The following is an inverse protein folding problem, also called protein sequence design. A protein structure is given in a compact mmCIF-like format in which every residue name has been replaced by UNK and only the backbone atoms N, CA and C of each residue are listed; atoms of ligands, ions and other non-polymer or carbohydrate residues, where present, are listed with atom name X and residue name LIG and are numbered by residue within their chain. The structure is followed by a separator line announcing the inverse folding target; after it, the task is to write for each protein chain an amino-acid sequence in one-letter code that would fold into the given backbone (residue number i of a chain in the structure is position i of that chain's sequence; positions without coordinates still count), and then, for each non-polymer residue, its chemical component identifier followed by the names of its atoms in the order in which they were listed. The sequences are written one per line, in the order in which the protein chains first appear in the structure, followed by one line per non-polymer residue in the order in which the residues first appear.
data_IF_854680667916
#
_entry.id   IF_854680667916
#
_cell.length_a   1.000
_cell.length_b   1.000
_cell.length_c   1.000
_cell.angle_alpha   90.00
_cell.angle_beta   90.00
_cell.angle_gamma   90.00
#
_symmetry.space_group_name_H-M   'P 1'
#
loop_
_entity.id
_entity.type
_entity.pdbx_description
1 polymer ?
#
# COMPACT_ATOMS: atom_id res chain seq x y z
N UNK A 1 -4.91 23.85 22.35
CA UNK A 1 -3.82 22.68 21.62
C UNK A 1 -4.88 20.81 21.62
N UNK A 2 -5.26 20.49 22.75
CA UNK A 2 -5.91 19.38 23.11
C UNK A 2 -7.19 19.43 22.36
N UNK A 3 -8.04 20.61 22.17
CA UNK A 3 -9.34 20.55 21.52
C UNK A 3 -8.97 20.69 19.53
N UNK A 4 -8.04 20.80 19.16
CA UNK A 4 -7.69 20.32 17.81
C UNK A 4 -7.07 19.79 17.62
N UNK A 5 -6.20 18.64 18.56
CA UNK A 5 -5.45 17.43 18.01
C UNK A 5 -6.83 16.46 18.23
N UNK A 6 -7.94 16.80 19.50
CA UNK A 6 -9.00 16.16 18.78
C UNK A 6 -10.20 16.15 17.81
N UNK A 7 -10.25 17.48 17.62
CA UNK A 7 -10.75 17.63 15.82
C UNK A 7 -10.42 17.04 14.82
N UNK A 8 -8.99 16.93 14.86
CA UNK A 8 -8.26 16.22 14.29
C UNK A 8 -8.43 14.54 14.13
N UNK A 9 -8.53 13.88 15.20
CA UNK A 9 -8.98 13.05 15.72
C UNK A 9 -10.07 12.09 15.35
N UNK A 10 -11.00 12.94 15.81
CA UNK A 10 -12.17 12.84 15.60
C UNK A 10 -12.81 12.98 14.13
N UNK A 11 -12.25 14.26 13.45
CA UNK A 11 -11.82 14.18 12.15
C UNK A 11 -11.34 12.94 11.07
N UNK A 12 -10.38 12.50 11.55
CA UNK A 12 -9.60 10.93 10.90
C UNK A 12 -10.94 9.90 11.44
N UNK A 13 -11.47 9.75 12.42
CA UNK A 13 -12.48 8.76 12.72
C UNK A 13 -13.70 8.94 11.61
N UNK A 14 -13.81 10.24 11.13
CA UNK A 14 -15.26 10.54 10.67
C UNK A 14 -14.97 11.02 8.84
N UNK A 15 -13.94 10.45 8.64
CA UNK A 15 -14.01 9.78 6.82
C UNK A 15 -14.21 8.19 6.32
N UNK A 16 -15.20 8.03 6.64
CA UNK A 16 -15.49 6.83 5.57
C UNK A 16 -15.48 7.19 4.36
N UNK A 17 -15.19 5.95 3.25
CA UNK A 17 -15.68 5.99 2.10
C UNK A 17 -14.53 6.26 0.90
N UNK A 18 -13.94 7.03 0.42
CA UNK A 18 -13.07 7.19 -0.57
C UNK A 18 -11.52 6.46 -0.70
N UNK A 19 -11.16 6.13 0.59
CA UNK A 19 -10.00 4.96 0.26
C UNK A 19 -10.63 3.87 -0.69
N UNK A 20 -9.89 3.98 -1.71
CA UNK A 20 -10.26 2.77 -2.82
C UNK A 20 -8.71 2.34 -3.28
N UNK A 21 -8.84 1.08 -2.10
CA UNK A 21 -7.50 1.34 -2.10
C UNK A 21 -7.58 -0.45 -0.85
N UNK A 22 -6.27 -1.25 -1.19
CA UNK A 22 -6.19 -2.24 0.06
C UNK A 22 -5.76 -2.10 1.37
N UNK A 23 -5.77 -2.24 2.78
CA UNK A 23 -5.75 -2.00 3.67
C UNK A 23 -4.46 -2.20 3.89
N UNK A 24 -3.96 -1.45 5.18
CA UNK A 24 -2.46 -1.66 5.20
C UNK A 24 -1.44 -3.18 5.89
N UNK A 25 -2.60 -3.56 6.60
CA UNK A 25 -2.24 -5.14 6.56
C UNK A 25 -2.39 -6.19 5.65
N UNK A 26 -3.27 -6.08 4.87
CA UNK A 26 -3.23 -6.77 3.34
C UNK A 26 -2.13 -6.45 2.45
N UNK A 27 -1.81 -5.19 2.30
CA UNK A 27 -0.41 -5.01 1.69
C UNK A 27 1.31 -5.65 2.30
N UNK A 28 1.15 -5.28 3.60
CA UNK A 28 2.07 -6.61 4.32
C UNK A 28 1.86 -7.97 4.16
N UNK A 29 0.44 -8.09 3.82
CA UNK A 29 0.72 -10.20 3.81
C UNK A 29 0.92 -10.14 2.52
N UNK A 30 0.22 -9.37 1.64
CA UNK A 30 0.09 -10.15 0.32
C UNK A 30 2.55 -9.74 -0.21
N UNK A 31 2.62 -8.87 0.23
CA UNK A 31 4.19 -8.71 -0.23
C UNK A 31 5.29 -9.20 1.19
N UNK A 32 4.33 -9.69 1.17
CA UNK A 32 5.22 -10.47 2.27
C UNK A 32 5.06 -12.32 1.94
N UNK A 33 4.21 -12.50 1.21
CA UNK A 33 3.93 -13.50 0.93
C UNK A 33 4.52 -14.08 -0.82
N UNK A 34 4.74 -12.79 -1.41
CA UNK A 34 5.77 -12.69 -2.52
C UNK A 34 7.08 -13.46 -2.50
N UNK A 35 7.67 -13.85 -1.12
CA UNK A 35 8.45 -14.49 -1.00
C UNK A 35 8.59 -16.04 -0.53
N UNK A 36 7.78 -16.41 -0.68
CA UNK A 36 7.44 -17.98 -1.14
C UNK A 36 7.31 -18.82 -2.78
N UNK A 37 7.05 -17.51 -3.64
CA UNK A 37 7.21 -17.64 -4.80
C UNK A 37 8.65 -17.44 -5.52
N UNK A 38 9.51 -17.42 -4.94
CA UNK A 38 11.22 -17.55 -5.12
C UNK A 38 11.31 -17.84 -7.10
N UNK A 39 10.91 -18.96 -7.39
CA UNK A 39 11.09 -19.87 -8.67
C UNK A 39 10.32 -19.17 -9.59
N UNK A 40 9.55 -18.29 -9.87
CA UNK A 40 9.08 -17.08 -10.86
C UNK A 40 9.22 -15.65 -10.76
N UNK A 41 9.86 -15.24 -9.94
CA UNK A 41 10.43 -13.81 -9.73
C UNK A 41 11.79 -14.11 -10.49
N UNK A 42 12.39 -13.10 -11.33
CA UNK A 42 14.07 -13.17 -11.62
C UNK A 42 14.69 -13.10 -10.58
N UNK A 43 15.63 -13.84 -10.55
CA UNK A 43 16.49 -14.29 -9.44
C UNK A 43 17.28 -13.27 -8.72
N UNK A 44 17.86 -12.56 -9.85
CA UNK A 44 18.62 -10.79 -9.12
C UNK A 44 17.12 -9.74 -8.74
N UNK A 45 16.18 -9.96 -9.22
CA UNK A 45 15.21 -9.20 -7.48
C UNK A 45 15.09 -9.81 -6.80
N UNK A 46 14.63 -11.04 -6.81
CA UNK A 46 14.59 -11.72 -6.12
C UNK A 46 15.56 -11.76 -4.81
N UNK A 47 16.69 -11.59 -5.08
CA UNK A 47 17.62 -11.84 -4.38
C UNK A 47 18.13 -10.03 -3.55
N UNK A 48 17.81 -9.17 -4.52
CA UNK A 48 17.45 -7.81 -3.87
C UNK A 48 16.72 -7.76 -2.85
N UNK A 49 15.24 -8.48 -3.20
CA UNK A 49 14.19 -7.97 -2.22
C UNK A 49 14.39 -8.58 -1.03
N UNK A 50 15.09 -10.18 -1.07
CA UNK A 50 15.63 -10.64 0.04
C UNK A 50 16.26 -10.11 1.18
N UNK A 51 17.56 -10.13 0.50
CA UNK A 51 18.79 -9.30 0.91
C UNK A 51 18.19 -7.52 2.00
N UNK A 52 17.63 -6.84 1.19
CA UNK A 52 16.67 -5.45 1.62
C UNK A 52 15.26 -5.46 2.00
N UNK A 53 14.80 -6.58 3.04
CA UNK A 53 13.12 -6.96 2.52
C UNK A 53 12.30 -6.59 3.21
N UNK A 54 13.35 -5.56 4.48
CA UNK A 54 12.53 -4.35 5.23
C UNK A 54 12.44 -3.00 4.76
N UNK A 55 13.35 -2.99 3.10
CA UNK A 55 13.33 -1.35 2.96
C UNK A 55 11.93 -1.97 1.55
N UNK A 56 12.13 -3.09 0.94
CA UNK A 56 10.91 -3.62 0.22
C UNK A 56 9.75 -3.51 0.87
N UNK A 57 9.37 -3.77 2.29
CA UNK A 57 8.01 -3.81 3.36
C UNK A 57 7.48 -2.73 2.95
N UNK A 58 8.38 -1.86 3.37
CA UNK A 58 8.58 -0.23 4.09
C UNK A 58 8.29 0.35 2.55
N UNK A 59 8.03 0.53 1.27
CA UNK A 59 8.28 1.05 0.26
C UNK A 59 6.76 0.65 -0.21
N UNK A 60 6.40 -0.95 -0.22
CA UNK A 60 5.14 -1.28 -0.35
C UNK A 60 3.71 -0.66 0.48
N UNK A 61 4.26 0.28 1.68
CA UNK A 61 3.27 0.54 3.10
C UNK A 61 3.19 1.99 2.73
N UNK A 62 4.49 2.77 1.89
CA UNK A 62 4.72 4.15 2.04
C UNK A 62 3.74 5.02 0.91
N UNK A 63 2.97 4.53 -0.02
CA UNK A 63 2.09 5.02 -0.77
C UNK A 63 0.64 5.99 0.50
N UNK A 64 0.33 4.61 1.14
CA UNK A 64 -0.63 5.18 2.16
C UNK A 64 -0.73 6.06 3.42
N UNK A 65 1.06 6.17 3.22
CA UNK A 65 1.43 7.23 4.39
C UNK A 65 1.56 8.72 4.19
N UNK A 66 1.78 8.77 2.75
CA UNK A 66 1.23 9.88 1.92
C UNK A 66 0.37 10.92 2.13
N UNK A 67 0.06 11.23 2.85
CA UNK A 67 -1.64 12.28 3.27
C UNK A 67 -1.57 13.75 2.30
N UNK A 68 -2.75 14.21 2.02
CA UNK A 68 -2.88 15.45 1.66
C UNK A 68 -3.07 15.52 -0.38
N UNK A 69 -3.77 14.29 -0.33
CA UNK A 69 -3.52 13.66 -1.97
C UNK A 69 -4.52 15.07 -2.38
N UNK A 70 -5.57 15.67 -1.87
CA UNK A 70 -6.30 15.87 -3.36
C UNK A 70 -6.33 17.36 -3.81
N UNK A 71 -4.86 18.16 -3.95
CA UNK A 71 -4.26 18.83 -4.52
C UNK A 71 -3.40 19.05 -5.28
N UNK A 72 -2.53 17.62 -5.46
CA UNK A 72 -1.56 17.41 -6.25
C UNK A 72 -1.85 16.48 -8.33
N UNK A 73 -1.28 17.23 -9.18
CA UNK A 73 -1.26 16.58 -10.45
C UNK A 73 -1.93 15.53 -10.10
N UNK A 74 -1.83 14.53 -10.82
CA UNK A 74 -2.38 13.31 -10.73
C UNK A 74 -1.14 12.80 -11.63
N UNK A 75 -0.11 13.22 -12.07
CA UNK A 75 1.64 12.28 -12.55
C UNK A 75 2.56 12.80 -11.16
N UNK A 76 1.74 13.27 -10.07
CA UNK A 76 1.95 13.58 -8.81
C UNK A 76 1.83 12.99 -7.78
N UNK A 77 0.65 12.01 -8.03
CA UNK A 77 0.14 11.46 -6.98
C UNK A 77 0.64 10.15 -6.59
N UNK A 78 0.81 9.76 -5.28
CA UNK A 78 1.01 9.01 -4.72
C UNK A 78 1.20 7.58 -5.25
N UNK A 79 -0.22 7.56 -5.74
CA UNK A 79 -0.19 5.75 -6.04
C UNK A 79 -0.84 6.31 -7.90
N UNK A 80 0.81 7.03 -8.41
CA UNK A 80 0.75 6.78 -10.15
C UNK A 80 2.00 5.57 -10.08
N UNK A 81 1.61 5.35 -11.19
CA UNK A 81 2.78 4.04 -12.18
C UNK A 81 4.12 5.23 -12.06
N UNK A 82 3.54 6.48 -12.43
CA UNK A 82 4.64 7.16 -13.03
C UNK A 82 5.50 7.92 -11.81
N UNK A 83 4.83 7.86 -10.33
CA UNK A 83 5.53 8.22 -8.92
C UNK A 83 6.42 7.07 -8.95
N UNK A 84 5.85 5.53 -9.10
CA UNK A 84 6.81 4.35 -8.48
C UNK A 84 7.98 4.46 -9.55
N UNK A 85 7.87 4.54 -10.96
CA UNK A 85 8.95 4.28 -12.17
C UNK A 85 9.76 5.44 -11.54
N UNK A 86 9.96 6.96 -11.13
CA UNK A 86 10.37 7.81 -10.55
C UNK A 86 11.75 7.03 -9.39
N UNK A 87 10.60 6.47 -8.52
CA UNK A 87 11.74 5.94 -7.58
C UNK A 87 12.65 5.25 -7.65
N UNK A 88 12.21 3.58 -9.08
CA UNK A 88 13.64 3.44 -9.54
C UNK A 88 14.16 3.76 -10.40
N UNK A 89 13.85 4.89 -11.05
CA UNK A 89 14.99 5.79 -11.80
C UNK A 89 15.86 6.24 -11.27
N UNK A 90 15.32 7.02 -10.03
CA UNK A 90 16.33 7.63 -8.96
C UNK A 90 16.97 7.48 -7.73
N UNK A 91 17.21 5.57 -7.94
CA UNK A 91 17.48 4.99 -6.64
C UNK A 91 18.63 4.30 -7.05
N UNK A 92 19.84 4.80 -6.32
CA UNK A 92 21.18 4.90 -5.66
C UNK A 92 21.98 3.94 -5.63
N UNK A 93 21.14 3.12 -4.85
CA UNK A 93 21.41 1.66 -4.28
C UNK A 93 20.61 0.61 -3.94
N UNK A 94 20.88 -0.53 -3.86
CA UNK A 94 20.24 -1.49 -3.72
C UNK A 94 18.98 -1.50 -2.97
N UNK A 95 18.91 -0.66 -1.31
CA UNK A 95 17.97 -0.43 -0.44
C UNK A 95 17.16 0.34 -1.13
N UNK A 96 17.29 1.51 -2.09
CA UNK A 96 16.71 2.10 -2.13
C UNK A 96 15.88 1.64 -3.76
N UNK A 97 16.53 0.74 -4.60
CA UNK A 97 15.49 -0.53 -5.30
C UNK A 97 14.79 -1.52 -4.88
N UNK A 98 15.13 -1.70 -3.60
CA UNK A 98 14.39 -2.61 -3.24
C UNK A 98 12.83 -1.78 -2.85
N UNK A 99 13.15 -0.62 -2.25
CA UNK A 99 11.98 0.37 -2.16
C UNK A 99 11.04 0.51 -3.05
N UNK A 100 11.70 1.09 -4.34
CA UNK A 100 10.93 1.24 -5.67
C UNK A 100 10.36 0.05 -5.91
N UNK A 101 10.68 -0.99 -5.79
CA UNK A 101 10.11 -2.57 -6.00
C UNK A 101 8.85 -2.20 -5.42
N UNK A 102 9.14 -2.30 -3.86
CA UNK A 102 7.87 -2.48 -2.68
C UNK A 102 6.78 -1.46 -3.31
N UNK A 103 7.22 -0.26 -3.74
CA UNK A 103 6.30 0.70 -3.70
C UNK A 103 5.21 0.32 -5.14
N UNK A 104 5.98 -0.21 -6.06
CA UNK A 104 5.53 -0.72 -7.56
C UNK A 104 4.37 -2.02 -7.14
N UNK A 105 4.86 -2.74 -5.83
CA UNK A 105 3.94 -3.48 -5.67
C UNK A 105 2.94 -3.39 -5.13
N UNK A 106 2.95 -2.21 -4.13
CA UNK A 106 1.94 -1.37 -3.69
C UNK A 106 0.80 -1.15 -4.94
N UNK A 107 1.17 -0.60 -5.61
CA UNK A 107 0.26 0.04 -6.97
C UNK A 107 -0.43 -1.74 -7.52
N UNK A 108 0.51 -2.35 -8.37
CA UNK A 108 0.32 -3.73 -8.52
C UNK A 108 -0.85 -4.47 -7.56
N UNK A 109 -0.66 -4.42 -6.52
CA UNK A 109 -1.83 -4.77 -5.78
C UNK A 109 -3.40 -4.24 -5.67
N UNK A 110 -3.20 -2.81 -5.78
CA UNK A 110 -4.42 -1.83 -5.78
C UNK A 110 -5.47 -2.11 -7.05
N UNK A 111 -4.80 -2.26 -8.08
CA UNK A 111 -5.37 -2.51 -9.05
C UNK A 111 -6.17 -3.65 -9.06
N UNK A 112 -5.95 -4.67 -8.12
CA UNK A 112 -6.96 -5.81 -7.83
C UNK A 112 -8.36 -5.33 -6.82
N UNK A 113 -8.01 -4.50 -5.85
CA UNK A 113 -8.48 -3.75 -5.13
C UNK A 113 -9.92 -2.72 -5.77
N UNK A 114 -9.32 -2.10 -7.00
CA UNK A 114 -10.21 -1.54 -7.92
C UNK A 114 -10.76 -1.97 -8.58
N UNK A 115 -10.26 -3.01 -9.43
CA UNK A 115 -10.65 -3.78 -10.70
C UNK A 115 -12.07 -4.56 -9.95
N UNK A 116 -11.91 -5.02 -8.83
CA UNK A 116 -13.64 -5.37 -8.00
C UNK A 116 -14.48 -4.03 -8.21
N UNK A 117 -14.24 -3.02 -8.31
CA UNK A 117 -14.77 -1.81 -8.73
C UNK A 117 -15.80 -1.63 -9.65
N UNK A 118 -14.93 -2.23 -11.09
CA UNK A 118 -15.57 -2.24 -12.26
C UNK A 118 -16.21 -2.90 -12.90
N UNK A 119 -15.83 -4.51 -12.32
CA UNK A 119 -16.81 -5.45 -12.02
C UNK A 119 -18.01 -5.92 -11.53
N UNK A 120 -17.91 -5.54 -10.17
CA UNK A 120 -18.77 -5.87 -9.34
C UNK A 120 -20.03 -4.59 -8.91
N UNK A 121 -20.93 -4.22 -9.29
CA UNK A 121 -22.32 -3.86 -9.09
C UNK A 121 -22.18 -4.78 -7.73
N UNK A 122 -21.42 -4.84 -6.85
CA UNK A 122 -22.35 -5.63 -5.43
C UNK A 122 -22.51 -4.56 -4.37
N UNK A 123 -23.26 -4.83 -3.74
CA UNK A 123 -24.18 -3.77 -2.70
C UNK A 123 -23.22 -3.80 -1.19
N UNK A 124 -22.34 -4.32 -1.13
CA UNK A 124 -21.55 -3.90 -0.29
C UNK A 124 -20.56 -2.99 -0.68
N UNK A 125 -20.50 -1.95 -0.02
CA UNK A 125 -19.35 -0.75 0.33
C UNK A 125 -17.69 -1.52 0.31
N UNK A 126 -17.32 -0.65 -0.91
CA UNK A 126 -15.85 -1.33 -0.76
C UNK A 126 -14.50 -1.22 0.47
N UNK A 127 -14.63 0.20 1.28
CA UNK A 127 -13.95 0.05 2.69
C UNK A 127 -14.41 -0.89 3.21
N UNK A 128 -16.03 -2.22 3.42
CA UNK A 128 -16.50 -2.99 4.31
C UNK A 128 -15.51 -3.90 3.70
N UNK A 129 -15.41 -4.42 1.90
CA UNK A 129 -14.52 -5.14 1.50
C UNK A 129 -13.28 -5.50 2.18
N UNK A 130 -12.24 -4.15 2.12
CA UNK A 130 -10.99 -3.83 2.79
C UNK A 130 -10.84 -4.12 4.37
N UNK A 131 -11.69 -3.81 4.70
CA UNK A 131 -11.71 -3.87 6.45
C UNK A 131 -12.14 -5.28 6.87
N UNK A 132 -12.49 -6.02 6.20
CA UNK A 132 -13.22 -6.97 6.43
C UNK A 132 -11.39 -8.42 5.68
N UNK A 133 -10.89 -7.59 4.41
CA UNK A 133 -9.57 -8.34 4.10
C UNK A 133 -8.35 -8.47 4.85
N UNK A 134 -8.35 -6.76 5.92
CA UNK A 134 -7.64 -6.76 6.71
C UNK A 134 -7.85 -7.43 8.24
N UNK A 135 -9.28 -7.62 8.37
CA UNK A 135 -9.58 -8.29 9.63
C UNK A 135 -9.97 -10.33 9.37
N UNK A 136 -8.69 -10.68 8.27
CA UNK A 136 -8.56 -11.64 8.43
C UNK A 136 -7.21 -11.82 8.21
N UNK A 137 -6.17 -10.97 8.11
CA UNK A 137 -4.67 -10.83 8.46
C UNK A 137 -4.52 -11.81 9.49
N UNK A 138 -3.73 -12.26 9.81
CA UNK A 138 -2.81 -12.50 11.21
C UNK A 138 -2.00 -11.60 11.56
N UNK A 139 -2.55 -11.38 12.97
CA UNK A 139 -1.87 -10.32 13.60
C UNK A 139 -0.30 -10.34 13.56
N UNK A 140 0.38 -10.97 13.17
CA UNK A 140 1.81 -11.27 12.92
C UNK A 140 2.30 -10.76 12.04
N UNK A 141 1.61 -10.01 10.60
CA UNK A 141 2.19 -9.18 9.83
C UNK A 141 1.80 -8.17 10.60
N UNK A 142 0.93 -7.21 11.61
CA UNK A 142 0.32 -6.16 12.02
C UNK A 142 1.95 -5.78 12.53
N UNK A 143 2.72 -6.93 13.45
CA UNK A 143 3.70 -6.58 13.93
C UNK A 143 5.00 -6.10 12.39
N UNK A 144 5.31 -7.03 12.04
CA UNK A 144 6.16 -6.80 10.58
C UNK A 144 5.76 -5.27 10.01
N UNK A 145 4.65 -4.61 10.07
CA UNK A 145 4.13 -3.37 9.63
C UNK A 145 4.62 -2.31 10.39
N UNK A 146 4.99 -2.69 12.00
CA UNK A 146 5.35 -1.50 12.89
C UNK A 146 6.68 -1.75 13.56
N UNK A 147 7.19 -2.62 12.64
CA UNK A 147 8.66 -3.42 13.87
C UNK A 147 10.11 -3.37 12.72
N UNK A 148 9.72 -2.38 11.60
CA UNK A 148 10.64 -2.04 10.98
C UNK A 148 12.01 -1.27 11.95
N UNK A 149 13.42 -1.64 11.55
CA UNK A 149 14.53 -1.06 11.94
C UNK A 149 14.34 0.67 12.01
N UNK A 150 14.64 1.51 12.81
CA UNK A 150 14.89 3.04 12.93
C UNK A 150 15.80 3.45 11.50
N UNK A 151 17.09 2.45 11.39
CA UNK A 151 18.03 3.04 10.30
C UNK A 151 17.24 2.79 8.62
N UNK A 152 16.28 1.38 8.61
CA UNK A 152 15.73 1.66 7.46
C UNK A 152 14.73 2.58 7.50
N UNK A 153 13.80 2.99 8.27
CA UNK A 153 12.77 3.91 8.11
C UNK A 153 13.74 5.36 8.03
N UNK A 154 14.67 5.90 8.48
CA UNK A 154 15.24 7.24 8.27
C UNK A 154 16.07 7.17 6.92
N UNK A 155 16.30 5.84 6.11
CA UNK A 155 17.17 6.26 4.78
C UNK A 155 15.87 6.26 3.90
N UNK A 156 14.66 5.73 4.03
CA UNK A 156 13.82 5.19 3.50
C UNK A 156 12.95 6.53 3.30
N UNK A 157 13.02 7.30 4.45
CA UNK A 157 12.30 8.64 4.73
C UNK A 157 12.92 9.73 4.13
N UNK A 158 14.20 9.61 4.30
CA UNK A 158 14.44 10.50 3.27
C UNK A 158 14.85 10.36 2.16
N UNK A 159 15.06 8.79 1.36
CA UNK A 159 14.85 8.42 0.08
C UNK A 159 13.76 9.09 -0.83
N UNK A 160 12.68 9.10 -0.31
CA UNK A 160 11.22 9.46 -0.22
C UNK A 160 11.04 11.25 -0.19
N UNK A 161 11.69 11.37 0.66
CA UNK A 161 11.57 13.40 0.88
C UNK A 161 12.25 13.93 -0.49
N UNK A 162 13.60 13.48 -1.04
CA UNK A 162 14.69 13.62 -1.47
C UNK A 162 13.73 13.40 -3.61
N UNK A 163 12.89 12.32 -2.86
CA UNK A 163 12.21 11.98 -4.36
C UNK A 163 10.87 12.36 -4.89
N UNK A 164 10.19 13.12 -3.87
CA UNK A 164 9.30 13.84 -4.03
C UNK A 164 9.18 15.70 -3.57
N UNK A 165 8.50 16.32 -4.39
CA UNK A 165 8.76 17.49 -4.70
C UNK A 165 8.20 18.85 -3.87
N UNK A 166 7.01 17.97 -3.16
CA UNK A 166 6.41 18.50 -2.11
C UNK A 166 5.24 18.08 -1.19
N UNK A 167 5.39 17.92 0.08
CA UNK A 167 3.88 17.33 1.27
C UNK A 167 3.22 18.21 1.42
N UNK A 168 1.93 18.77 2.11
CA UNK A 168 1.66 19.57 2.55
C UNK A 168 1.69 19.12 4.05
N UNK A 169 2.45 18.43 4.85
CA UNK A 169 2.86 17.87 6.24
C UNK A 169 3.96 17.38 6.00
N UNK A 170 5.13 17.29 7.22
CA UNK A 170 6.50 16.97 7.05
C UNK A 170 6.35 15.24 7.27
N UNK A 171 7.11 14.70 6.63
CA UNK A 171 7.11 13.26 6.87
C UNK A 171 6.84 12.33 8.16
N UNK A 172 7.73 12.54 9.24
CA UNK A 172 7.42 12.33 10.64
C UNK A 172 5.99 12.68 11.07
N UNK A 173 5.23 13.83 10.80
CA UNK A 173 3.71 13.81 11.16
C UNK A 173 2.84 13.05 10.21
N UNK A 174 2.66 12.48 9.12
CA UNK A 174 2.46 11.73 8.38
C UNK A 174 2.15 10.11 8.52
N UNK A 175 3.86 9.70 9.23
CA UNK A 175 3.88 8.28 9.56
C UNK A 175 3.12 8.10 11.23
N UNK A 176 3.40 9.28 11.86
CA UNK A 176 2.40 9.16 13.33
C UNK A 176 1.18 9.10 12.70
N UNK A 177 0.89 9.89 12.16
CA UNK A 177 -0.95 9.49 12.02
C UNK A 177 -1.35 8.02 11.13
N UNK A 178 -0.16 7.62 10.41
CA UNK A 178 -0.63 6.45 9.43
C UNK A 178 -0.66 5.32 11.13
N UNK A 179 0.50 5.27 11.82
CA UNK A 179 0.67 4.38 12.88
C UNK A 179 -0.77 4.49 13.81
N UNK A 180 -1.09 5.47 14.01
CA UNK A 180 -2.29 5.44 14.52
C UNK A 180 -3.60 5.23 13.92
N UNK A 181 -3.57 5.05 12.73
CA UNK A 181 -4.69 4.45 11.41
C UNK A 181 -4.95 3.19 11.82
N UNK A 182 -3.38 2.30 11.74
CA UNK A 182 -2.89 0.89 12.19
C UNK A 182 -3.51 0.40 13.15
N UNK A 183 -3.12 1.29 14.06
CA UNK A 183 -3.32 0.94 15.97
C UNK A 183 -5.16 1.03 15.80
N UNK A 184 -5.60 2.02 15.41
CA UNK A 184 -7.42 2.19 15.33
C UNK A 184 -7.72 0.96 14.80
N UNK A 185 -7.43 0.55 13.64
CA UNK A 185 -7.90 -0.35 12.91
C UNK A 185 -7.88 -2.23 13.10
N UNK A 186 -7.05 -1.87 14.52
CA UNK A 186 -6.45 -3.70 15.15
C UNK A 186 -7.67 -3.29 16.26
N UNK A 187 -8.31 -2.64 16.82
CA UNK A 187 -9.20 -2.11 17.94
C UNK A 187 -10.64 -2.60 17.11
N UNK A 188 -10.94 -2.37 15.45
CA UNK A 188 -12.18 -2.43 15.24
C UNK A 188 -12.27 -4.13 14.60
N UNK A 189 -11.42 -5.43 14.73
CA UNK A 189 -11.02 -6.46 14.64
C UNK A 189 -12.45 -6.68 14.89
N UNK A 190 -13.02 -6.62 15.84
CA UNK A 190 -13.47 -7.41 17.33
C UNK A 190 -15.00 -7.70 17.08
N UNK A 191 -15.76 -6.99 16.16
CA UNK A 191 -17.59 -6.77 16.31
C UNK A 191 -17.73 -6.93 15.11
N UNK A 192 -17.34 -7.80 14.06
CA UNK A 192 -18.66 -7.91 12.63
C UNK A 192 -18.76 -8.75 12.36
N UNK A 193 -19.54 -9.31 11.44
CA UNK A 193 -20.58 -10.37 10.55
C UNK A 193 -19.95 -10.35 9.32
N UNK A 194 -18.55 -11.21 9.06
CA UNK A 194 -18.64 -11.38 7.49
C UNK A 194 -19.42 -11.19 6.57
N UNK A 195 -19.69 -10.64 5.81
CA UNK A 195 -20.43 -10.45 4.64
C UNK A 195 -19.74 -11.02 3.22
N UNK A 196 -18.92 -11.25 3.55
CA UNK A 196 -17.76 -12.19 2.22
C UNK A 196 -17.37 -13.28 2.21
N UNK A 197 -17.27 -13.91 1.34
CA UNK A 197 -16.78 -15.82 1.39
C UNK A 197 -15.28 -15.26 1.58
N UNK A 198 -14.87 -15.83 2.59
CA UNK A 198 -12.90 -16.01 2.60
C UNK A 198 -11.99 -16.55 1.57
N UNK A 199 -12.82 -17.61 0.87
CA UNK A 199 -12.22 -18.24 -0.54
C UNK A 199 -12.26 -16.64 -1.62
N UNK A 200 -13.36 -15.42 -1.78
CA UNK A 200 -13.45 -15.00 -2.67
C UNK A 200 -12.26 -13.86 -2.04
N UNK A 201 -11.82 -13.43 -0.94
CA UNK A 201 -11.01 -12.81 -0.21
C UNK A 201 -9.23 -13.09 -0.48
N UNK A 202 -9.34 -14.74 -0.56
CA UNK A 202 -8.41 -15.34 -0.47
C UNK A 202 -8.09 -15.08 -2.13
N UNK A 203 -9.06 -15.33 -3.31
CA UNK A 203 -8.69 -15.09 -4.93
C UNK A 203 -8.49 -13.60 -5.12
N UNK A 204 -8.60 -12.89 -4.44
CA UNK A 204 -8.70 -11.39 -4.74
C UNK A 204 -7.00 -10.92 -3.99
N UNK A 205 -6.74 -11.56 -2.86
CA UNK A 205 -5.15 -11.75 -2.49
C UNK A 205 -4.09 -12.21 -3.47
N UNK A 206 -4.61 -13.70 -3.81
CA UNK A 206 -3.85 -14.12 -4.76
C UNK A 206 -3.73 -13.66 -6.65
N UNK A 207 -4.93 -12.72 -6.50
CA UNK A 207 -4.66 -11.93 -7.94
C UNK A 207 -3.56 -10.70 -7.75
N UNK A 208 -3.71 -9.90 -6.29
CA UNK A 208 -2.65 -9.05 -6.36
C UNK A 208 -1.30 -9.37 -6.14
N UNK A 209 -1.59 -10.86 -5.41
CA UNK A 209 0.08 -11.49 -5.63
C UNK A 209 0.50 -11.76 -6.68
N UNK A 210 0.17 -12.25 -7.98
CA UNK A 210 0.18 -12.34 -9.22
C UNK A 210 0.81 -11.26 -10.19
N UNK A 211 -0.53 -10.00 -9.64
CA UNK A 211 -0.01 -8.85 -10.61
C UNK A 211 1.27 -7.86 -10.18
N UNK A 212 1.55 -8.08 -8.51
CA UNK A 212 2.92 -7.86 -7.85
C UNK A 212 4.13 -8.30 -8.93
N UNK A 213 3.70 -10.09 -9.28
CA UNK A 213 5.07 -10.84 -9.90
C UNK A 213 4.81 -10.36 -11.30
N UNK A 214 3.89 -10.13 -11.96
CA UNK A 214 4.17 -9.36 -13.16
C UNK A 214 4.79 -8.37 -13.41
N UNK A 215 4.84 -7.41 -12.57
CA UNK A 215 5.25 -6.18 -12.15
C UNK A 215 7.32 -6.17 -12.08
N UNK A 216 6.93 -7.23 -11.49
CA UNK A 216 8.71 -7.96 -11.08
C UNK A 216 9.25 -7.98 -12.00
N UNK A 217 8.49 -9.03 -12.97
CA UNK A 217 8.79 -9.90 -13.73
C UNK A 217 9.60 -9.05 -15.37
N UNK A 218 8.39 -8.46 -15.48
CA UNK A 218 8.53 -8.00 -16.70
C UNK A 218 8.38 -5.84 -16.56
N UNK A 219 8.68 -5.69 -15.67
CA UNK A 219 9.43 -3.78 -15.51
C UNK A 219 8.58 -3.48 -15.91
N UNK A 220 8.34 -2.23 -16.91
CA UNK A 220 8.06 -1.24 -17.76
C UNK A 220 6.94 -1.92 -18.95
N UNK A 221 7.34 -3.51 -19.58
CA UNK A 221 6.53 -4.21 -19.84
C UNK A 221 5.67 -4.95 -19.69
N UNK A 222 4.86 -4.79 -18.19
CA UNK A 222 4.16 -5.58 -17.58
C UNK A 222 2.82 -4.42 -17.84
N UNK A 223 1.94 -5.37 -18.46
CA UNK A 223 0.52 -5.14 -18.94
C UNK A 223 0.33 -4.32 -17.81
N UNK A 224 -0.03 -4.71 -16.45
CA UNK A 224 -0.50 -4.33 -15.04
C UNK A 224 -0.23 -2.82 -15.28
N UNK A 225 0.72 -2.25 -15.93
CA UNK A 225 1.06 -0.54 -15.57
C UNK A 225 -0.43 0.10 -16.67
N UNK A 226 -1.00 -0.47 -17.30
CA UNK A 226 -2.18 0.10 -18.05
C UNK A 226 -3.46 0.14 -17.49
N UNK A 227 -3.28 -0.78 -16.39
CA UNK A 227 -4.34 -0.34 -15.12
C UNK A 227 -4.17 0.71 -14.54
N UNK A 228 -5.67 1.38 -14.17
CA UNK A 228 -5.17 2.37 -13.36
C UNK A 228 -5.60 2.31 -11.74
N UNK A 229 -4.31 1.86 -11.01
CA UNK A 229 -4.50 1.95 -9.28
C UNK A 229 -4.82 2.92 -8.55
N UNK A 230 -5.64 3.56 -9.00
CA UNK A 230 -6.24 4.87 -8.21
C UNK A 230 -7.77 4.80 -8.83
N UNK A 231 -8.20 4.08 -9.63
CA UNK A 231 -9.28 4.01 -11.18
C UNK A 231 -11.17 4.18 -9.62
N UNK A 232 -10.76 6.06 -10.20
CA UNK A 232 -12.53 6.22 -9.61
C UNK A 232 -12.54 6.61 -10.78
N UNK A 233 -13.96 6.01 -11.34
CA UNK A 233 -14.82 6.62 -12.37
C UNK A 233 -15.43 7.75 -11.69
N UNK A 234 -15.40 9.38 -12.19
CA UNK A 234 -15.90 10.19 -11.36
C UNK A 234 -17.58 9.77 -11.76
N UNK A 235 -18.05 9.29 -10.63
CA UNK A 235 -19.38 9.38 -10.85
C UNK A 235 -20.47 10.71 -10.42
N UNK A 236 -20.43 11.68 -11.66
CA UNK A 236 -20.92 12.59 -11.56
C UNK A 236 -22.92 12.78 -10.86
#
# INVERSE_FOLDING_TARGET
MFIRCLFVLVGLLVIPSTAWAWGPLTHIYVASELFAYASIIPPAIFGLLSRYRQDFLYGNLMADMILGKSHLPEDKSPHSWATGMRFLEQARNESEQAFAYGYLCHLAADTVAHGVLLEEQQDVSHAWLEMQADAMIHKAYWLQSVSFSRAVQRRNDRFLESSLNSYIFSFKTNRRIYKSFVFLSLLNFSRKKTCVSRDYIQELHDNSLARMICVLREGEKSLVLHENPMAAKNIC
#
